data_IF_667282357344
#
_entry.id   IF_667282357344
#
_cell.length_a   1.000
_cell.length_b   1.000
_cell.length_c   1.000
_cell.angle_alpha   90.00
_cell.angle_beta   90.00
_cell.angle_gamma   90.00
#
_symmetry.space_group_name_H-M   'P 1'
#
loop_
_entity.id
_entity.type
_entity.pdbx_description
1 polymer ?
#
# COMPACT_ATOMS: atom_id res chain seq x y z
N UNK A 1 14.81 11.65 -16.38
CA UNK A 1 16.08 10.53 -16.21
C UNK A 1 16.60 10.42 -15.06
N UNK A 2 17.45 9.66 -15.12
CA UNK A 2 18.24 9.15 -13.76
C UNK A 2 19.32 8.34 -14.06
N UNK A 3 20.31 8.75 -12.86
CA UNK A 3 21.39 7.66 -13.38
C UNK A 3 21.61 6.96 -11.87
N UNK A 4 22.15 5.48 -11.96
CA UNK A 4 22.87 4.40 -11.00
C UNK A 4 24.10 4.82 -10.80
N UNK A 5 24.38 5.09 -9.50
CA UNK A 5 25.57 5.59 -9.48
C UNK A 5 27.16 4.18 -9.25
N UNK A 6 26.28 2.98 -8.96
CA UNK A 6 26.82 1.77 -8.62
C UNK A 6 26.24 0.39 -8.52
N UNK A 7 26.32 -0.71 -9.13
CA UNK A 7 25.82 -1.71 -8.81
C UNK A 7 26.40 -2.13 -7.55
N UNK A 8 25.28 -2.40 -6.42
CA UNK A 8 25.58 -3.44 -5.28
C UNK A 8 27.07 -3.20 -4.67
N UNK A 9 27.62 -2.12 -4.05
CA UNK A 9 28.76 -1.97 -3.56
C UNK A 9 28.71 -2.38 -2.20
N UNK A 10 29.61 -3.15 -2.03
CA UNK A 10 29.04 -4.96 -0.74
C UNK A 10 30.93 -4.32 0.33
N UNK A 11 31.29 -5.11 0.72
CA UNK A 11 32.13 -5.62 1.89
C UNK A 11 32.75 -4.24 2.31
N UNK A 12 32.05 -3.07 2.63
CA UNK A 12 32.44 -1.86 3.55
C UNK A 12 31.71 -1.49 4.44
N UNK A 13 31.80 -0.66 5.35
CA UNK A 13 31.12 0.01 6.33
C UNK A 13 30.28 0.91 5.82
N UNK A 14 28.47 0.84 5.93
CA UNK A 14 27.66 1.71 4.82
C UNK A 14 28.39 3.16 5.16
N UNK A 15 28.68 4.00 6.13
CA UNK A 15 29.21 5.39 5.93
C UNK A 15 30.57 5.51 4.87
N UNK A 16 30.82 3.98 4.32
CA UNK A 16 31.97 3.95 3.69
C UNK A 16 31.68 4.13 2.06
N UNK A 17 30.67 3.09 2.14
CA UNK A 17 29.52 3.09 0.67
C UNK A 17 29.18 4.46 0.81
N UNK A 18 28.22 5.03 1.52
CA UNK A 18 27.73 6.43 1.42
C UNK A 18 28.27 7.54 0.68
N UNK A 19 29.23 7.57 1.89
CA UNK A 19 30.37 8.38 0.98
C UNK A 19 30.93 8.90 -0.56
N UNK A 20 31.46 7.11 -0.60
CA UNK A 20 31.87 7.21 -2.04
C UNK A 20 31.03 7.17 -3.30
N UNK A 21 29.80 7.00 -2.94
CA UNK A 21 28.66 6.91 -3.97
C UNK A 21 28.27 8.80 -3.92
N UNK A 22 28.26 9.11 -3.08
CA UNK A 22 27.82 10.81 -2.58
C UNK A 22 28.91 11.41 -3.32
N UNK A 23 30.06 11.27 -3.79
CA UNK A 23 30.97 11.33 -4.33
C UNK A 23 31.18 11.27 -5.63
N UNK A 24 30.39 10.37 -6.32
CA UNK A 24 30.36 9.59 -7.72
C UNK A 24 28.62 10.39 -8.06
N UNK A 25 27.82 10.84 -6.85
CA UNK A 25 26.55 11.39 -7.67
C UNK A 25 26.80 12.98 -7.81
N UNK A 26 27.88 13.34 -6.71
CA UNK A 26 28.53 15.05 -6.50
C UNK A 26 28.96 15.30 -8.22
N UNK A 27 29.71 14.58 -8.74
CA UNK A 27 30.43 14.54 -10.09
C UNK A 27 29.06 14.96 -11.15
N UNK A 28 27.53 13.96 -11.26
CA UNK A 28 26.30 14.21 -11.90
C UNK A 28 25.86 14.73 -11.97
N UNK A 29 25.79 15.48 -10.06
CA UNK A 29 25.16 16.81 -9.79
C UNK A 29 25.62 18.02 -10.59
N UNK A 30 27.21 17.99 -10.81
CA UNK A 30 28.21 19.06 -11.06
C UNK A 30 27.96 19.19 -12.50
N UNK A 31 27.49 17.95 -13.26
CA UNK A 31 27.17 18.02 -14.46
C UNK A 31 26.25 19.00 -15.19
N UNK A 32 25.76 19.59 -16.32
CA UNK A 32 25.00 20.23 -16.88
C UNK A 32 23.34 19.64 -16.90
N UNK A 33 23.37 18.30 -16.74
CA UNK A 33 22.09 17.82 -16.86
C UNK A 33 21.45 17.56 -15.37
N UNK A 34 20.42 17.98 -15.68
CA UNK A 34 19.30 17.70 -14.42
C UNK A 34 18.48 16.64 -14.35
N UNK A 35 19.78 15.59 -13.46
CA UNK A 35 19.32 14.26 -13.46
C UNK A 35 19.10 14.08 -12.11
N UNK A 36 18.20 12.89 -11.30
CA UNK A 36 18.00 12.72 -10.02
C UNK A 36 19.32 11.28 -9.91
N UNK A 37 19.79 10.84 -9.03
CA UNK A 37 21.02 9.69 -8.75
C UNK A 37 20.31 8.89 -7.92
N UNK A 38 20.15 7.78 -7.75
CA UNK A 38 19.92 6.59 -6.95
C UNK A 38 21.15 5.30 -7.21
N UNK A 39 21.33 4.85 -5.72
CA UNK A 39 22.07 3.37 -5.78
C UNK A 39 21.39 2.58 -5.50
N UNK A 40 21.42 1.26 -5.67
CA UNK A 40 21.16 -0.16 -5.15
C UNK A 40 22.24 -1.18 -4.44
N UNK A 41 21.07 -1.73 -3.30
CA UNK A 41 21.97 -2.19 -2.51
C UNK A 41 20.98 -3.85 -2.26
N UNK A 42 21.83 -4.66 -1.71
CA UNK A 42 20.79 -5.91 -1.04
C UNK A 42 19.95 -5.92 -0.39
N UNK A 43 19.12 -6.19 -0.09
CA UNK A 43 18.04 -6.80 1.14
C UNK A 43 18.79 -6.83 2.01
N UNK A 44 19.88 -7.52 2.86
CA UNK A 44 19.99 -7.47 3.70
C UNK A 44 20.95 -5.93 4.35
N UNK A 45 21.58 -5.06 3.28
CA UNK A 45 22.13 -3.86 3.74
C UNK A 45 21.63 -2.53 3.69
N UNK A 46 19.74 -3.06 3.37
CA UNK A 46 19.38 -1.89 3.03
C UNK A 46 19.16 -0.48 4.44
N UNK A 47 18.81 -1.19 5.34
CA UNK A 47 18.33 -0.67 6.27
C UNK A 47 19.90 0.42 6.91
N UNK A 48 20.94 -0.31 7.15
CA UNK A 48 22.03 0.57 7.24
C UNK A 48 21.86 1.56 6.28
N UNK A 49 22.52 1.04 5.18
CA UNK A 49 22.52 1.93 4.48
C UNK A 49 21.65 3.56 3.77
N UNK A 50 20.36 3.09 3.98
CA UNK A 50 19.12 4.28 4.53
C UNK A 50 19.47 5.08 5.58
N UNK A 51 19.55 4.53 6.95
CA UNK A 51 19.86 5.52 7.60
C UNK A 51 21.18 5.93 7.49
N UNK A 52 22.32 5.84 7.24
CA UNK A 52 23.45 6.38 7.35
C UNK A 52 23.23 7.16 6.02
N UNK A 53 22.66 7.18 5.13
CA UNK A 53 22.09 8.04 4.16
C UNK A 53 21.61 9.62 4.35
N UNK A 54 20.37 9.04 5.39
CA UNK A 54 20.12 10.11 5.87
C UNK A 54 20.61 10.87 6.57
N UNK A 55 21.47 10.09 7.36
CA UNK A 55 22.33 11.04 8.69
C UNK A 55 23.03 12.27 8.20
N UNK A 56 24.00 11.55 6.87
CA UNK A 56 24.83 12.72 6.15
C UNK A 56 24.26 13.34 5.01
N UNK A 57 22.92 13.32 4.78
CA UNK A 57 21.64 13.92 4.24
C UNK A 57 21.52 15.52 5.20
N UNK A 58 21.68 14.77 6.61
CA UNK A 58 20.79 16.34 7.20
C UNK A 58 22.21 16.88 8.11
N UNK A 59 23.06 16.38 7.73
CA UNK A 59 24.77 17.02 8.28
C UNK A 59 25.23 17.29 7.82
N UNK A 60 26.05 16.77 6.43
CA UNK A 60 26.72 17.35 5.50
C UNK A 60 26.69 17.34 4.28
N UNK A 61 24.89 16.82 3.89
CA UNK A 61 24.60 16.68 2.38
C UNK A 61 25.18 15.29 1.92
N UNK A 62 24.25 14.72 0.93
CA UNK A 62 24.82 13.87 -0.12
C UNK A 62 23.93 13.49 -1.09
N UNK A 63 24.70 13.08 -2.52
CA UNK A 63 24.43 13.59 -3.56
C UNK A 63 23.36 12.51 -4.45
N UNK A 64 22.98 11.57 -3.21
CA UNK A 64 22.27 10.24 -3.82
C UNK A 64 20.48 10.65 -2.89
N UNK A 65 19.69 10.65 -4.40
CA UNK A 65 18.97 11.30 -3.95
C UNK A 65 18.02 10.14 -3.12
N UNK A 66 18.10 8.69 -3.86
CA UNK A 66 17.05 7.81 -3.39
C UNK A 66 18.33 6.38 -3.34
N UNK A 67 17.84 5.44 -1.97
CA UNK A 67 18.05 4.33 -1.86
C UNK A 67 17.23 3.56 -2.85
N UNK A 68 17.39 2.23 -3.53
CA UNK A 68 16.45 0.95 -3.82
C UNK A 68 17.26 -0.10 -3.41
N UNK A 69 16.22 -1.08 -3.45
CA UNK A 69 16.82 -2.83 -2.92
C UNK A 69 16.48 -3.41 -4.49
N UNK A 70 18.01 -4.71 -4.43
CA UNK A 70 17.81 -5.54 -5.04
C UNK A 70 16.76 -6.82 -4.28
N UNK A 71 15.77 -7.17 -4.75
CA UNK A 71 15.17 -8.25 -4.41
C UNK A 71 14.90 -9.29 -5.38
N UNK A 72 14.80 -10.61 -5.29
CA UNK A 72 14.66 -11.75 -5.84
C UNK A 72 13.73 -12.95 -5.84
N UNK A 73 13.30 -13.27 -6.20
CA UNK A 73 11.96 -14.08 -5.57
C UNK A 73 12.77 -15.24 -5.08
N UNK A 74 13.58 -15.79 -4.87
CA UNK A 74 14.32 -16.92 -4.03
C UNK A 74 14.75 -16.85 -3.20
N UNK A 75 14.73 -15.68 -2.74
CA UNK A 75 14.65 -15.08 -1.15
C UNK A 75 13.38 -15.00 -0.56
N UNK A 76 12.62 -15.33 -0.90
CA UNK A 76 11.32 -15.55 -0.78
C UNK A 76 10.36 -16.56 -1.01
N UNK A 77 9.35 -17.94 -0.22
CA UNK A 77 8.30 -18.68 -0.19
C UNK A 77 7.34 -18.38 -1.25
N UNK A 78 7.11 -17.48 -0.39
CA UNK A 78 5.41 -16.86 -0.92
C UNK A 78 5.62 -15.14 -1.91
N UNK A 79 4.57 -15.19 -2.05
CA UNK A 79 4.31 -13.58 -2.79
C UNK A 79 3.62 -12.71 -1.56
N UNK A 80 3.30 -13.82 -0.02
CA UNK A 80 2.93 -13.14 0.86
C UNK A 80 4.04 -12.84 1.79
N UNK A 81 4.85 -13.40 1.66
CA UNK A 81 6.31 -13.36 2.17
C UNK A 81 7.06 -12.17 1.61
N UNK A 82 7.49 -11.88 0.22
CA UNK A 82 7.34 -10.94 -0.74
C UNK A 82 6.37 -9.38 -0.15
N UNK A 83 5.48 -9.30 -0.50
CA UNK A 83 4.65 -8.36 -0.26
C UNK A 83 5.14 -8.02 1.52
N UNK A 84 4.98 -8.71 2.40
CA UNK A 84 5.29 -8.64 3.59
C UNK A 84 6.72 -7.97 4.03
N UNK A 85 7.52 -8.42 3.11
CA UNK A 85 9.24 -8.08 3.59
C UNK A 85 9.21 -6.26 2.87
N UNK A 86 8.67 -6.14 1.31
CA UNK A 86 8.28 -4.82 0.89
C UNK A 86 7.77 -3.85 1.71
N UNK A 87 6.48 -4.37 2.83
CA UNK A 87 5.87 -3.43 4.01
C UNK A 87 6.65 -3.39 5.18
N UNK A 88 7.33 -4.60 5.22
CA UNK A 88 8.06 -3.86 6.99
C UNK A 88 9.50 -3.19 6.91
N UNK A 89 9.73 -2.92 5.55
CA UNK A 89 10.88 -2.04 4.74
C UNK A 89 10.55 -0.63 5.01
N UNK A 90 9.24 -0.29 4.42
CA UNK A 90 8.45 1.29 4.91
C UNK A 90 9.39 1.88 5.79
N UNK A 91 9.15 1.51 7.16
CA UNK A 91 9.63 2.10 8.14
C UNK A 91 10.36 3.04 8.38
N UNK A 92 11.55 2.39 7.63
CA UNK A 92 12.89 2.48 7.52
C UNK A 92 13.48 3.31 6.44
N UNK A 93 12.27 3.16 5.48
CA UNK A 93 12.69 4.22 3.95
C UNK A 93 12.62 5.60 4.68
N UNK A 94 12.19 5.88 5.57
CA UNK A 94 11.39 7.93 5.97
C UNK A 94 10.83 8.30 4.86
N UNK A 95 12.34 9.38 4.44
CA UNK A 95 11.86 10.25 3.14
C UNK A 95 12.35 9.74 1.86
N UNK A 96 13.45 8.53 1.98
CA UNK A 96 13.66 7.77 0.53
C UNK A 96 12.38 7.61 -0.44
N UNK A 97 12.71 7.59 -2.05
CA UNK A 97 11.73 7.80 -2.83
C UNK A 97 11.90 5.93 -2.84
N UNK A 98 10.81 5.40 -2.59
CA UNK A 98 11.00 3.58 -2.65
C UNK A 98 11.07 3.20 -3.63
N UNK A 99 11.63 2.19 -4.10
CA UNK A 99 11.95 1.22 -5.69
C UNK A 99 12.28 0.08 -5.11
N UNK A 100 12.11 -0.73 -5.68
CA UNK A 100 12.24 -2.00 -6.05
C UNK A 100 12.65 -2.00 -7.45
N UNK A 101 14.50 -2.33 -6.97
CA UNK A 101 15.53 -1.86 -8.50
C UNK A 101 15.77 -2.75 -9.19
N UNK A 102 15.75 -4.46 -8.90
CA UNK A 102 15.93 -5.56 -9.66
C UNK A 102 15.05 -6.87 -9.09
N UNK A 103 14.25 -7.00 -9.87
CA UNK A 103 13.31 -8.67 -9.53
C UNK A 103 13.63 -9.45 -11.10
N UNK A 104 14.26 -10.56 -10.97
CA UNK A 104 13.58 -11.64 -12.72
C UNK A 104 12.56 -11.94 -12.72
N UNK A 105 12.23 -12.01 -14.33
CA UNK A 105 11.01 -11.69 -14.75
C UNK A 105 10.80 -13.36 -15.03
N UNK A 106 11.72 -14.34 -14.45
CA UNK A 106 11.58 -15.93 -14.97
C UNK A 106 10.07 -16.53 -14.47
N UNK A 107 9.66 -16.34 -13.40
CA UNK A 107 8.77 -16.82 -12.66
C UNK A 107 7.32 -16.88 -13.69
N UNK A 108 6.87 -17.52 -13.14
CA UNK A 108 4.91 -17.73 -14.01
C UNK A 108 4.40 -16.57 -13.04
N UNK A 109 4.92 -16.34 -12.13
CA UNK A 109 3.64 -15.11 -10.93
C UNK A 109 4.25 -13.97 -10.95
N UNK A 110 4.91 -13.43 -12.39
CA UNK A 110 5.26 -11.97 -12.04
C UNK A 110 4.88 -11.08 -12.17
N UNK A 111 3.81 -10.54 -12.54
CA UNK A 111 2.82 -9.57 -12.49
C UNK A 111 1.97 -9.86 -11.23
N UNK A 112 1.91 -10.91 -10.36
CA UNK A 112 1.82 -10.39 -8.95
C UNK A 112 2.64 -10.30 -8.29
N UNK A 113 4.03 -10.82 -8.43
CA UNK A 113 5.19 -9.84 -7.39
C UNK A 113 5.07 -8.54 -8.19
N UNK A 114 4.58 -7.93 -9.20
CA UNK A 114 5.08 -6.39 -9.51
C UNK A 114 4.25 -5.90 -8.88
N UNK A 115 2.92 -6.02 -8.69
CA UNK A 115 2.15 -5.70 -7.68
C UNK A 115 1.90 -5.35 -6.71
N UNK A 116 2.54 -7.11 -5.76
CA UNK A 116 2.70 -7.09 -4.35
C UNK A 116 3.93 -5.79 -4.07
N UNK A 117 4.95 -5.82 -4.85
CA UNK A 117 5.65 -5.00 -4.78
C UNK A 117 5.41 -3.53 -4.56
N UNK A 118 4.63 -3.08 -5.28
CA UNK A 118 3.76 -1.83 -5.25
C UNK A 118 3.66 -1.42 -3.47
N UNK A 119 3.03 -2.83 -2.75
CA UNK A 119 2.02 -2.25 -1.50
C UNK A 119 3.50 -1.96 -0.11
N UNK A 120 4.35 -1.59 -0.61
CA UNK A 120 5.54 -0.62 0.42
C UNK A 120 6.46 -0.11 -1.04
N UNK A 121 6.34 0.01 -1.77
CA UNK A 121 7.25 0.73 -2.48
C UNK A 121 6.21 2.17 -3.65
N UNK A 122 6.78 2.65 -4.46
CA UNK A 122 6.79 3.65 -5.93
C UNK A 122 6.70 3.79 -6.81
N UNK A 123 7.84 2.87 -6.81
CA UNK A 123 8.48 2.02 -8.10
C UNK A 123 9.22 0.98 -8.07
N UNK A 124 9.28 -0.14 -9.17
CA UNK A 124 9.53 -1.23 -9.41
C UNK A 124 10.21 -1.53 -10.93
N UNK A 125 11.30 -2.27 -11.47
CA UNK A 125 12.02 -2.44 -12.36
C UNK A 125 12.33 -4.07 -12.71
N UNK A 126 11.99 -4.74 -13.41
CA UNK A 126 12.90 -5.56 -13.81
C UNK A 126 14.65 -6.26 -13.66
N UNK A 127 15.02 -6.61 -13.44
CA UNK A 127 16.21 -7.48 -13.68
C UNK A 127 16.31 -7.57 -15.40
N UNK A 128 16.88 -7.12 -15.96
CA UNK A 128 17.48 -8.20 -17.34
C UNK A 128 15.58 -8.34 -18.37
N UNK A 129 15.74 -7.17 -19.09
CA UNK A 129 14.26 -6.86 -19.80
C UNK A 129 14.44 -8.00 -21.00
N UNK A 130 16.34 -8.19 -21.40
CA UNK A 130 16.43 -9.27 -22.21
C UNK A 130 17.72 -9.78 -21.65
N UNK A 131 17.25 -11.13 -21.48
CA UNK A 131 18.61 -12.25 -20.68
C UNK A 131 18.65 -13.29 -21.38
N UNK A 132 19.74 -14.10 -21.43
CA UNK A 132 20.75 -15.35 -22.10
C UNK A 132 20.37 -16.18 -21.21
N UNK A 133 19.89 -15.62 -19.85
CA UNK A 133 20.13 -16.48 -18.50
C UNK A 133 18.62 -16.91 -17.94
N UNK A 134 17.69 -16.73 -18.74
CA UNK A 134 16.31 -16.98 -18.22
C UNK A 134 15.48 -15.87 -17.45
N UNK A 135 15.93 -14.70 -17.02
CA UNK A 135 15.71 -13.71 -16.06
C UNK A 135 14.95 -12.73 -16.58
N UNK A 136 15.19 -12.66 -17.77
CA UNK A 136 14.37 -11.61 -18.90
C UNK A 136 13.24 -12.02 -19.03
N UNK A 137 12.45 -11.35 -19.44
CA UNK A 137 10.72 -10.85 -19.70
C UNK A 137 10.49 -11.32 -21.49
N UNK A 138 12.16 -10.98 -21.78
CA UNK A 138 12.20 -11.86 -23.54
C UNK A 138 13.23 -12.32 -23.51
N UNK A 139 13.36 -13.99 -24.02
CA UNK A 139 14.79 -14.83 -24.12
C UNK A 139 15.26 -14.58 -25.88
N UNK A 140 16.63 -14.92 -25.33
CA UNK A 140 17.15 -14.55 -27.26
C UNK A 140 16.88 -16.28 -27.64
N UNK A 141 16.77 -15.16 -28.89
CA UNK A 141 16.27 -16.55 -30.45
C UNK A 141 17.33 -16.48 -31.28
N UNK A 142 17.54 -17.85 -31.57
CA UNK A 142 18.79 -17.44 -32.74
C UNK A 142 18.24 -17.28 -33.99
N UNK A 143 16.98 -17.21 -34.08
CA UNK A 143 16.37 -16.76 -35.61
C UNK A 143 16.11 -15.49 -35.82
N UNK A 144 15.37 -14.78 -34.15
CA UNK A 144 14.32 -13.44 -34.51
C UNK A 144 14.97 -12.37 -33.74
N UNK A 145 16.01 -12.89 -32.52
CA UNK A 145 17.16 -12.21 -31.96
C UNK A 145 16.63 -12.22 -30.37
N UNK A 146 15.24 -11.60 -30.10
CA UNK A 146 14.69 -11.75 -28.81
C UNK A 146 13.23 -12.32 -28.58
N UNK A 147 12.85 -13.19 -28.23
CA UNK A 147 11.21 -13.56 -28.23
C UNK A 147 10.20 -13.73 -27.30
N UNK A 148 9.64 -13.14 -27.03
CA UNK A 148 8.93 -12.93 -25.59
C UNK A 148 8.47 -14.15 -24.62
N UNK A 149 8.75 -14.33 -23.57
CA UNK A 149 8.11 -14.99 -22.62
C UNK A 149 6.65 -15.30 -22.43
N UNK A 150 5.90 -15.86 -23.83
CA UNK A 150 4.83 -15.99 -24.08
C UNK A 150 3.40 -15.18 -22.75
N UNK A 151 2.78 -16.09 -21.67
CA UNK A 151 1.75 -15.68 -20.54
C UNK A 151 2.14 -15.03 -19.79
N UNK A 152 3.92 -14.98 -19.59
CA UNK A 152 4.13 -13.87 -18.15
C UNK A 152 4.08 -12.47 -18.95
N UNK A 153 4.87 -12.80 -20.42
CA UNK A 153 4.57 -11.03 -20.80
C UNK A 153 2.77 -10.81 -20.92
N UNK A 154 2.23 -11.70 -21.12
CA UNK A 154 0.81 -11.40 -21.64
C UNK A 154 0.27 -10.51 -20.33
N UNK A 155 1.00 -11.70 -19.03
CA UNK A 155 0.47 -10.83 -17.42
C UNK A 155 0.66 -9.96 -17.50
N UNK A 156 2.16 -9.58 -17.57
CA UNK A 156 2.63 -8.15 -16.95
C UNK A 156 2.19 -6.82 -17.71
N UNK A 157 1.77 -7.13 -19.06
CA UNK A 157 1.37 -6.31 -19.70
C UNK A 157 -0.59 -5.63 -19.34
N UNK A 158 -1.06 -7.08 -18.95
CA UNK A 158 -2.61 -6.40 -18.39
C UNK A 158 -2.32 -5.61 -17.19
N UNK A 159 -1.13 -6.25 -16.15
CA UNK A 159 -0.78 -5.65 -14.53
C UNK A 159 -0.68 -3.87 -14.93
N UNK A 160 0.62 -3.93 -16.19
CA UNK A 160 0.58 -2.38 -16.33
C UNK A 160 -0.25 -1.93 -16.90
N UNK A 161 -1.51 -2.31 -17.67
CA UNK A 161 -2.48 -1.41 -18.16
C UNK A 161 -3.40 -1.46 -17.16
N UNK A 162 -3.56 -2.05 -16.23
CA UNK A 162 -4.18 -2.02 -15.18
C UNK A 162 -3.67 -0.71 -14.49
N UNK A 163 -2.32 -0.78 -13.93
CA UNK A 163 -1.84 0.30 -13.01
C UNK A 163 -1.82 1.48 -13.95
N UNK A 164 -1.46 1.63 -15.31
CA UNK A 164 -1.28 2.91 -15.98
C UNK A 164 -2.58 3.77 -16.27
N UNK A 165 -4.04 2.91 -15.59
CA UNK A 165 -4.96 3.32 -16.01
C UNK A 165 -5.55 4.48 -14.30
N UNK A 166 -4.58 4.25 -13.58
CA UNK A 166 -4.82 4.54 -12.08
C UNK A 166 -3.48 4.35 -11.28
N UNK A 167 -2.55 4.99 -12.40
CA UNK A 167 -1.28 5.58 -11.80
C UNK A 167 -0.92 7.05 -10.99
N UNK A 168 -1.97 8.03 -11.44
CA UNK A 168 -2.11 9.27 -10.69
C UNK A 168 -2.34 8.88 -9.65
N UNK A 169 -3.59 8.01 -9.13
CA UNK A 169 -4.22 8.40 -7.88
C UNK A 169 -3.10 7.25 -6.80
N UNK A 170 -2.51 6.34 -7.69
CA UNK A 170 -1.64 5.61 -6.78
C UNK A 170 -0.72 6.60 -5.93
N UNK A 171 -0.18 7.47 -7.00
CA UNK A 171 0.98 8.37 -6.91
C UNK A 171 1.00 8.82 -5.39
N UNK A 172 -0.38 10.10 -5.77
CA UNK A 172 -0.97 10.71 -4.93
C UNK A 172 -1.19 10.36 -3.79
N UNK A 173 -2.04 9.25 -3.89
CA UNK A 173 -2.82 8.69 -2.50
C UNK A 173 -2.72 7.28 -2.18
N UNK A 174 -0.60 7.03 -1.78
CA UNK A 174 -0.51 5.90 -2.01
C UNK A 174 -0.86 5.25 -0.22
N UNK A 175 -1.27 5.96 0.43
CA UNK A 175 -2.01 5.12 2.07
C UNK A 175 -3.49 5.46 1.63
N UNK A 176 -4.11 5.33 0.57
CA UNK A 176 -5.87 5.23 0.13
C UNK A 176 -5.98 4.64 -0.92
N UNK A 177 -5.37 3.40 -1.37
CA UNK A 177 -5.44 1.99 -1.95
C UNK A 177 -5.33 0.90 -1.49
N UNK A 178 -6.40 -0.04 -1.81
CA UNK A 178 -6.21 -1.63 -1.52
C UNK A 178 -5.73 -2.06 -2.85
N UNK A 179 -4.81 -3.22 -2.38
CA UNK A 179 -4.14 -3.76 -3.81
C UNK A 179 -4.63 -5.72 -3.68
N UNK A 180 -5.24 -5.67 -4.35
CA UNK A 180 -5.39 -7.22 -4.56
C UNK A 180 -5.06 -8.25 -5.15
N UNK A 181 -3.49 -8.57 -4.35
CA UNK A 181 -2.58 -9.40 -5.09
C UNK A 181 -3.12 -11.31 -4.73
N UNK A 182 -3.21 -12.14 -5.78
CA UNK A 182 -3.47 -13.13 -5.48
C UNK A 182 -2.48 -13.85 -5.67
N UNK A 183 -2.44 -15.08 -4.53
CA UNK A 183 -1.56 -16.40 -4.11
C UNK A 183 -1.27 -17.18 -5.21
N UNK A 184 -0.23 -17.41 -6.03
CA UNK A 184 0.05 -17.86 -7.36
C UNK A 184 -0.05 -19.87 -6.73
N UNK A 185 -0.10 -19.74 -5.93
CA UNK A 185 0.10 -21.60 -5.31
C UNK A 185 -1.92 -22.01 -5.29
N UNK A 186 -2.57 -21.11 -5.84
CA UNK A 186 -3.87 -20.82 -6.70
C UNK A 186 -4.64 -21.79 -5.81
N UNK A 187 -4.69 -21.76 -4.44
CA UNK A 187 -5.80 -22.82 -3.68
C UNK A 187 -6.66 -22.23 -2.61
N UNK A 188 -6.66 -21.12 -3.48
CA UNK A 188 -8.15 -20.16 -2.30
C UNK A 188 -8.56 -18.73 -3.33
N UNK A 189 -9.50 -18.61 -3.79
CA UNK A 189 -9.78 -17.40 -4.18
C UNK A 189 -10.88 -16.72 -3.03
N UNK A 190 -9.89 -16.74 -2.06
CA UNK A 190 -10.27 -15.79 -0.90
C UNK A 190 -10.53 -14.46 -1.26
N UNK A 191 -11.62 -13.83 -0.82
CA UNK A 191 -11.89 -12.32 -1.14
C UNK A 191 -10.89 -11.89 -0.18
N UNK A 192 -10.07 -11.07 -1.03
CA UNK A 192 -9.29 -9.70 0.03
C UNK A 192 -9.79 -8.37 0.14
N UNK A 193 -9.65 -7.86 0.77
CA UNK A 193 -10.25 -5.89 1.38
C UNK A 193 -9.69 -5.47 0.78
N UNK A 194 -10.26 -4.05 0.62
CA UNK A 194 -9.42 -3.32 0.41
C UNK A 194 -10.10 -1.73 0.70
N UNK A 195 -10.00 -0.35 0.38
CA UNK A 195 -10.34 0.50 0.75
C UNK A 195 -11.94 0.41 0.77
N UNK A 196 -12.22 0.91 2.16
CA UNK A 196 -13.80 1.16 2.51
C UNK A 196 -14.24 0.25 2.84
N UNK A 197 -13.47 -1.13 2.47
CA UNK A 197 -14.70 -2.54 2.66
C UNK A 197 -14.56 -3.32 1.33
N UNK A 198 -14.15 -2.65 0.26
CA UNK A 198 -14.47 -3.73 -1.07
C UNK A 198 -13.39 -4.44 -0.41
N UNK A 199 -14.12 -5.43 -1.63
CA UNK A 199 -13.22 -7.10 -1.49
C UNK A 199 -13.81 -7.10 -2.86
N UNK A 200 -12.20 -7.97 -3.00
CA UNK A 200 -12.05 -8.63 -4.52
C UNK A 200 -12.37 -10.59 -4.68
N UNK A 201 -12.78 -10.67 -5.78
CA UNK A 201 -12.29 -12.35 -5.72
C UNK A 201 -12.28 -12.17 -7.13
N UNK A 202 -10.96 -12.90 -7.70
CA UNK A 202 -10.48 -13.02 -8.92
C UNK A 202 -11.27 -13.59 -9.60
N UNK A 203 -11.62 -13.67 -11.14
CA UNK A 203 -12.39 -14.30 -11.58
C UNK A 203 -11.34 -15.52 -12.68
N UNK A 204 -9.98 -15.53 -12.45
CA UNK A 204 -8.92 -16.38 -12.90
C UNK A 204 -7.66 -16.25 -11.99
N UNK A 205 -6.96 -17.33 -11.95
CA UNK A 205 -5.69 -17.32 -11.12
C UNK A 205 -4.78 -15.99 -11.19
N UNK A 206 -4.37 -15.47 -12.29
CA UNK A 206 -3.81 -14.11 -12.23
C UNK A 206 -4.34 -13.21 -12.29
N UNK A 207 -5.58 -12.98 -12.10
CA UNK A 207 -6.28 -11.45 -11.99
C UNK A 207 -5.97 -11.16 -10.74
N UNK A 208 -5.12 -9.75 -10.82
CA UNK A 208 -5.05 -8.93 -10.06
C UNK A 208 -5.89 -7.63 -10.36
N UNK A 209 -5.91 -6.81 -8.99
CA UNK A 209 -7.09 -5.27 -8.82
C UNK A 209 -6.00 -4.68 -7.61
N UNK A 210 -6.94 -3.76 -7.93
CA UNK A 210 -6.94 -2.39 -7.05
C UNK A 210 -8.02 -1.70 -7.21
N UNK A 211 -8.37 -1.34 -5.19
CA UNK A 211 -9.44 -0.57 -5.42
C UNK A 211 -8.51 1.26 -4.79
N UNK A 212 -8.99 2.34 -5.36
CA UNK A 212 -9.09 3.68 -5.07
C UNK A 212 -9.89 4.62 -4.64
N UNK A 213 -9.92 5.28 -3.69
CA UNK A 213 -10.55 5.87 -2.94
C UNK A 213 -9.91 7.04 -3.52
N UNK A 214 -10.31 7.51 -4.60
CA UNK A 214 -9.97 8.97 -5.13
C UNK A 214 -10.17 10.52 -4.81
N UNK A 215 -11.33 10.44 -4.32
CA UNK A 215 -12.16 11.41 -3.75
C UNK A 215 -13.19 11.08 -2.59
N UNK A 216 -13.92 11.76 -1.78
CA UNK A 216 -14.83 11.97 -0.98
C UNK A 216 -16.19 11.37 -1.53
N UNK A 217 -16.23 11.44 -3.24
CA UNK A 217 -17.23 11.17 -3.92
C UNK A 217 -16.99 10.16 -5.03
N UNK A 218 -15.95 9.45 -5.08
CA UNK A 218 -15.40 8.67 -5.96
C UNK A 218 -14.51 7.59 -5.76
N UNK A 219 -14.21 6.24 -5.91
CA UNK A 219 -13.63 5.11 -6.29
C UNK A 219 -13.65 4.40 -7.57
N UNK A 220 -12.66 4.38 -7.56
CA UNK A 220 -12.07 3.58 -8.54
C UNK A 220 -11.31 2.27 -8.51
N UNK A 221 -11.99 1.27 -9.01
CA UNK A 221 -11.77 -0.40 -8.89
C UNK A 221 -11.06 -0.58 -10.52
N UNK A 222 -10.51 -1.28 -10.26
CA UNK A 222 -9.05 -1.33 -11.37
C UNK A 222 -8.60 -3.07 -11.32
N UNK A 223 -8.82 -3.77 -12.79
CA UNK A 223 -8.50 -5.68 -12.07
C UNK A 223 -7.73 -5.76 -13.92
N UNK A 224 -6.53 -6.61 -13.99
CA UNK A 224 -6.06 -7.03 -14.59
C UNK A 224 -6.74 -7.78 -15.57
N UNK A 225 -7.24 -8.95 -15.20
CA UNK A 225 -8.40 -9.98 -16.02
C UNK A 225 -9.97 -10.38 -15.53
N UNK A 226 -10.42 -9.53 -14.60
CA UNK A 226 -11.50 -9.44 -14.72
C UNK A 226 -11.65 -10.15 -12.94
N UNK A 227 -13.31 -10.11 -12.70
CA UNK A 227 -13.34 -10.55 -11.35
C UNK A 227 -14.70 -10.32 -10.60
N UNK A 228 -15.05 -10.48 -9.67
CA UNK A 228 -16.04 -10.11 -8.64
C UNK A 228 -15.52 -9.09 -7.98
N UNK A 229 -15.91 -7.44 -7.58
CA UNK A 229 -15.59 -6.66 -6.74
C UNK A 229 -16.87 -6.42 -5.94
N UNK A 230 -17.54 -6.48 -4.59
CA UNK A 230 -18.18 -6.52 -4.11
C UNK A 230 -17.76 -5.25 -2.65
N UNK A 231 -18.77 -4.75 -2.54
CA UNK A 231 -19.27 -3.63 -0.95
C UNK A 231 -19.91 -3.60 -0.42
N UNK A 232 -20.08 -2.83 0.83
CA UNK A 232 -20.94 -3.01 1.23
C UNK A 232 -22.06 -1.87 1.48
N UNK A 233 -23.40 -2.19 1.37
CA UNK A 233 -24.52 -1.47 1.29
C UNK A 233 -24.05 0.53 1.96
N UNK A 234 -23.34 0.61 3.41
CA UNK A 234 -23.33 1.20 3.75
C UNK A 234 -22.33 2.48 3.25
N UNK A 235 -21.65 2.33 1.84
CA UNK A 235 -20.95 3.12 0.83
C UNK A 235 -21.56 4.13 0.04
N UNK A 236 -22.61 3.90 -0.16
CA UNK A 236 -24.13 4.61 -0.39
C UNK A 236 -23.69 4.22 -1.88
N UNK A 237 -23.50 3.64 -3.09
CA UNK A 237 -22.86 4.11 -4.31
C UNK A 237 -24.23 4.24 -5.09
N UNK A 238 -24.23 5.70 -5.69
CA UNK A 238 -25.03 6.14 -6.80
C UNK A 238 -25.48 6.00 -7.83
N UNK A 239 -23.66 5.72 -8.51
CA UNK A 239 -23.79 4.99 -9.98
C UNK A 239 -22.28 4.38 -10.32
N UNK A 240 -22.39 3.28 -11.10
CA UNK A 240 -21.23 2.81 -11.64
C UNK A 240 -21.08 3.06 -13.22
N UNK A 241 -19.91 3.33 -13.35
CA UNK A 241 -19.94 3.20 -14.93
C UNK A 241 -18.54 2.32 -15.11
N UNK A 242 -17.87 1.99 -16.53
CA UNK A 242 -16.93 1.29 -16.97
C UNK A 242 -16.07 2.37 -17.73
N UNK A 243 -14.49 2.82 -18.12
CA UNK A 243 -14.16 3.18 -18.57
C UNK A 243 -12.81 3.49 -18.60
N UNK A 244 -12.31 4.60 -18.75
CA UNK A 244 -10.69 4.76 -18.50
C UNK A 244 -10.40 6.60 -18.23
N UNK A 245 -9.37 6.51 -17.40
CA UNK A 245 -8.64 7.77 -17.30
C UNK A 245 -7.79 8.21 -18.75
N UNK A 246 -8.11 9.53 -19.32
CA UNK A 246 -6.88 10.15 -20.41
C UNK A 246 -5.82 10.49 -20.04
N UNK A 247 -5.49 11.26 -20.50
CA UNK A 247 -3.79 12.03 -20.72
C UNK A 247 -3.87 13.18 -19.76
N UNK A 248 -4.85 13.52 -19.33
CA UNK A 248 -5.26 14.40 -18.21
C UNK A 248 -5.80 14.31 -17.14
N UNK A 249 -6.47 13.00 -17.18
CA UNK A 249 -7.01 12.48 -15.81
C UNK A 249 -7.82 12.74 -15.76
N UNK A 250 -8.48 12.50 -17.18
CA UNK A 250 -10.25 13.04 -16.74
C UNK A 250 -10.90 11.64 -17.04
N UNK A 251 -12.01 11.13 -16.48
CA UNK A 251 -12.85 10.26 -16.81
C UNK A 251 -12.98 10.23 -18.16
N UNK A 252 -13.05 9.40 -18.93
CA UNK A 252 -14.05 8.75 -20.43
C UNK A 252 -14.82 7.81 -19.97
N UNK A 253 -15.76 8.02 -19.95
CA UNK A 253 -17.20 7.15 -19.58
C UNK A 253 -17.42 6.41 -20.92
N UNK A 254 -17.48 5.15 -20.77
CA UNK A 254 -17.84 4.01 -22.22
C UNK A 254 -19.05 3.48 -21.87
N UNK A 255 -19.92 3.87 -20.28
CA UNK A 255 -20.80 2.99 -20.37
C UNK A 255 -21.09 2.59 -18.87
N UNK A 256 -22.34 2.35 -18.22
CA UNK A 256 -22.95 2.03 -16.90
C UNK A 256 -22.49 0.70 -16.90
N UNK A 257 -22.23 0.19 -15.37
CA UNK A 257 -22.19 -1.00 -15.16
C UNK A 257 -23.41 -1.44 -14.01
N UNK A 258 -24.41 -2.75 -14.00
CA UNK A 258 -25.18 -2.35 -13.28
C UNK A 258 -24.53 -3.66 -11.95
N UNK A 259 -25.13 -3.46 -10.89
CA UNK A 259 -24.08 -4.13 -10.34
C UNK A 259 -25.61 -4.38 -9.38
N UNK A 260 -25.55 -5.64 -8.69
CA UNK A 260 -26.56 -6.74 -8.17
C UNK A 260 -26.40 -6.41 -6.62
N UNK A 261 -28.01 -6.74 -6.20
CA UNK A 261 -28.01 -6.40 -4.37
C UNK A 261 -27.98 -8.25 -4.13
N UNK A 262 -26.93 -8.57 -3.35
CA UNK A 262 -27.07 -9.66 -2.51
C UNK A 262 -26.80 -9.39 -0.61
N UNK A 263 -28.39 -9.71 -0.10
CA UNK A 263 -28.27 -8.86 1.09
C UNK A 263 -28.01 -7.68 1.67
N UNK A 264 -26.65 -7.70 2.14
CA UNK A 264 -25.82 -6.23 2.71
C UNK A 264 -24.78 -5.61 1.88
N UNK A 265 -24.96 -6.36 0.35
CA UNK A 265 -23.78 -6.27 -0.13
C UNK A 265 -24.31 -6.09 -2.13
N UNK A 266 -22.96 -4.75 -2.46
CA UNK A 266 -23.74 -4.70 -3.71
C UNK A 266 -22.45 -5.53 -4.51
N UNK A 267 -22.65 -6.00 -5.48
CA UNK A 267 -21.57 -7.16 -6.71
C UNK A 267 -21.62 -6.07 -8.01
N UNK A 268 -20.53 -6.40 -8.26
CA UNK A 268 -19.89 -6.08 -9.90
C UNK A 268 -19.48 -7.20 -9.94
N UNK A 269 -19.69 -8.03 -11.61
CA UNK A 269 -18.63 -9.04 -12.29
C UNK A 269 -18.35 -8.29 -13.61
N UNK A 270 -16.60 -7.86 -13.44
CA UNK A 270 -16.37 -8.02 -14.84
C UNK A 270 -15.78 -9.21 -15.43
N UNK A 271 -15.72 -9.03 -16.79
CA UNK A 271 -15.31 -9.68 -17.62
C UNK A 271 -13.84 -10.41 -17.57
N UNK A 272 -14.18 -11.64 -18.32
CA UNK A 272 -12.74 -12.56 -17.95
C UNK A 272 -11.66 -12.24 -18.62
N UNK A 273 -10.70 -12.03 -18.33
CA UNK A 273 -9.31 -12.51 -18.73
C UNK A 273 -9.16 -10.58 -19.85
N UNK A 274 -9.90 -9.55 -19.34
CA UNK A 274 -10.04 -8.72 -19.53
C UNK A 274 -9.32 -7.36 -18.83
N UNK A 275 -8.62 -6.64 -19.21
CA UNK A 275 -8.50 -5.08 -18.37
C UNK A 275 -9.12 -4.29 -18.61
N UNK A 276 -10.04 -4.25 -17.11
CA UNK A 276 -11.40 -3.00 -17.24
C UNK A 276 -11.24 -2.19 -15.75
N UNK A 277 -11.59 -0.64 -15.98
CA UNK A 277 -11.87 -0.06 -14.67
C UNK A 277 -13.09 0.20 -14.45
N UNK A 278 -13.41 0.49 -13.20
CA UNK A 278 -14.92 0.71 -12.83
C UNK A 278 -14.74 1.83 -11.83
N UNK A 279 -15.27 3.15 -11.99
CA UNK A 279 -15.77 4.04 -11.44
C UNK A 279 -17.44 4.18 -10.73
N UNK A 280 -16.77 3.97 -9.32
CA UNK A 280 -18.15 4.13 -8.15
C UNK A 280 -18.60 5.55 -8.10
N UNK A 281 -19.58 6.82 -8.01
CA UNK A 281 -20.15 7.55 -7.36
C UNK A 281 -20.40 7.69 -6.18
N UNK A 282 -20.50 8.06 -4.88
CA UNK A 282 -20.92 7.59 -3.68
C UNK A 282 -21.54 9.10 -3.59
N UNK A 283 -22.35 9.14 -2.58
CA UNK A 283 -22.59 10.70 -1.62
C UNK A 283 -21.56 11.00 -1.38
N UNK A 284 -21.05 12.77 -1.42
CA UNK A 284 -20.06 12.58 -1.05
C UNK A 284 -19.24 12.54 0.84
N UNK A 285 -18.19 12.13 0.50
CA UNK A 285 -18.29 11.94 2.34
C UNK A 285 -16.85 13.09 2.79
N UNK A 286 -16.40 13.56 3.90
CA UNK A 286 -15.20 14.06 4.27
C UNK A 286 -13.66 13.45 4.04
N UNK A 287 -12.97 13.60 3.03
CA UNK A 287 -11.46 12.78 2.99
C UNK A 287 -11.06 13.13 4.60
N UNK A 288 -10.01 11.91 4.40
CA UNK A 288 -9.06 12.01 5.38
C UNK A 288 -7.60 12.73 5.08
N UNK A 289 -7.41 13.60 5.20
CA UNK A 289 -5.81 14.15 5.23
C UNK A 289 -4.92 13.49 5.21
N UNK A 290 -4.93 12.43 6.81
CA UNK A 290 -3.92 12.14 7.02
C UNK A 290 -4.37 10.20 7.22
N UNK A 291 -3.92 9.28 6.55
CA UNK A 291 -4.43 8.18 7.21
C UNK A 291 -3.41 7.25 7.84
N UNK A 292 -3.49 6.74 8.88
CA UNK A 292 -2.48 5.84 9.73
C UNK A 292 -2.79 4.09 10.07
N UNK A 293 -2.52 3.13 8.83
CA UNK A 293 -2.81 2.27 9.02
C UNK A 293 -2.04 1.72 10.10
N UNK A 294 -2.86 0.38 10.97
CA UNK A 294 -2.02 -0.31 11.89
C UNK A 294 -0.81 -0.74 11.90
N UNK A 295 -0.40 -0.91 10.59
CA UNK A 295 1.16 -1.88 10.41
C UNK A 295 1.58 -0.37 10.95
N UNK A 296 1.98 0.67 10.65
CA UNK A 296 2.36 1.73 10.74
C UNK A 296 2.73 2.38 12.62
N UNK A 297 1.67 1.80 12.96
CA UNK A 297 1.92 1.85 14.64
C UNK A 297 3.26 1.35 15.98
N UNK A 298 3.44 2.00 16.46
CA UNK A 298 4.28 1.80 17.49
C UNK A 298 3.12 1.23 18.49
N UNK A 299 3.40 -0.37 19.56
CA UNK A 299 2.48 -1.21 20.06
C UNK A 299 3.26 -1.83 21.25
N UNK A 300 2.52 -2.13 22.02
CA UNK A 300 2.59 -2.89 23.19
C UNK A 300 1.34 -3.64 24.44
N UNK A 301 1.98 -3.92 24.92
CA UNK A 301 1.19 -4.34 26.30
C UNK A 301 0.31 -5.78 25.78
N UNK A 302 0.94 -6.67 25.39
CA UNK A 302 0.33 -7.49 24.94
C UNK A 302 -0.81 -7.15 23.54
N UNK A 303 -1.06 -6.22 22.79
CA UNK A 303 -1.52 -5.99 21.65
C UNK A 303 -0.66 -6.45 20.45
N UNK A 304 -1.12 -7.07 19.42
CA UNK A 304 -0.45 -8.05 18.45
C UNK A 304 -0.77 -7.72 17.18
N UNK A 305 -0.38 -7.50 16.43
CA UNK A 305 -0.70 -7.24 14.69
C UNK A 305 -0.94 -8.42 13.74
N UNK A 306 -2.32 -8.69 13.67
CA UNK A 306 -2.67 -9.73 12.74
C UNK A 306 -3.46 -9.65 11.21
N UNK A 307 -3.25 -10.59 10.91
CA UNK A 307 -3.46 -10.66 9.40
C UNK A 307 -4.43 -11.50 9.02
N UNK A 308 -5.36 -12.29 9.94
CA UNK A 308 -6.05 -13.43 9.41
C UNK A 308 -7.34 -12.99 8.59
N UNK A 309 -6.87 -12.74 7.71
CA UNK A 309 -8.13 -12.84 6.85
C UNK A 309 -9.05 -13.63 6.29
N UNK A 310 -9.05 -15.01 7.33
CA UNK A 310 -9.56 -16.16 7.06
C UNK A 310 -10.51 -16.25 8.14
N UNK A 311 -10.29 -15.49 9.27
CA UNK A 311 -11.21 -15.26 10.31
C UNK A 311 -11.80 -13.63 10.91
N UNK A 312 -11.14 -12.43 10.05
CA UNK A 312 -11.21 -11.84 10.40
C UNK A 312 -11.21 -10.71 9.45
N UNK A 313 -11.99 -10.71 8.42
CA UNK A 313 -12.39 -10.15 7.11
C UNK A 313 -12.41 -8.89 7.05
N UNK A 314 -12.41 -7.79 6.32
CA UNK A 314 -13.09 -6.25 6.37
C UNK A 314 -11.78 -5.09 6.96
N UNK A 315 -10.87 -5.64 7.36
CA UNK A 315 -9.76 -4.73 8.02
C UNK A 315 -9.06 -3.94 6.93
N UNK A 316 -8.34 -2.88 7.06
CA UNK A 316 -7.36 -1.72 5.41
C UNK A 316 -6.31 -1.77 5.87
N UNK A 317 -5.34 -2.41 5.11
CA UNK A 317 -4.15 -2.15 4.87
C UNK A 317 -3.33 -3.98 4.89
N UNK A 318 -2.13 -3.67 5.86
CA UNK A 318 -1.64 -5.04 6.07
C UNK A 318 -2.52 -5.90 7.11
N UNK A 319 -3.47 -5.39 8.07
CA UNK A 319 -3.39 -5.92 9.17
C UNK A 319 -4.23 -4.56 9.84
N UNK A 320 -4.78 -5.54 11.28
CA UNK A 320 -5.29 -5.01 12.34
C UNK A 320 -4.79 -4.93 14.00
N UNK A 321 -4.53 -3.96 14.52
CA UNK A 321 -4.33 -4.72 16.08
C UNK A 321 -5.33 -5.43 16.76
N UNK A 322 -4.73 -6.04 17.21
CA UNK A 322 -5.40 -7.30 18.37
C UNK A 322 -5.61 -7.10 19.93
N UNK A 323 -6.19 -5.92 20.40
CA UNK A 323 -6.26 -5.30 21.92
C UNK A 323 -6.69 -6.45 22.93
N UNK A 324 -5.55 -6.74 24.22
CA UNK A 324 -5.97 -7.53 25.15
C UNK A 324 -6.98 -6.48 25.66
N UNK A 325 -7.57 -7.25 26.97
CA UNK A 325 -8.70 -6.36 27.74
C UNK A 325 -8.08 -5.28 28.50
N UNK A 326 -6.90 -5.04 28.76
CA UNK A 326 -6.60 -4.32 29.27
C UNK A 326 -4.81 -4.34 29.27
N UNK A 327 -4.08 -2.95 29.50
CA UNK A 327 -2.62 -2.61 29.26
C UNK A 327 -1.92 -2.42 27.70
N UNK A 328 -3.00 -2.92 27.02
CA UNK A 328 -2.43 -2.67 25.14
C UNK A 328 -2.55 -1.36 25.25
N UNK A 329 -1.73 -0.55 24.25
CA UNK A 329 -1.19 0.32 23.44
C UNK A 329 -1.05 0.87 22.25
N UNK A 330 -1.21 1.20 21.35
CA UNK A 330 -0.90 1.73 20.25
C UNK A 330 -0.31 3.25 19.81
N UNK A 331 0.43 3.22 19.51
CA UNK A 331 0.96 4.91 19.28
C UNK A 331 1.13 5.57 18.08
N UNK A 332 0.23 6.58 17.41
CA UNK A 332 1.05 7.35 16.34
C UNK A 332 1.71 8.08 16.71
N UNK A 333 3.11 8.39 16.45
CA UNK A 333 3.94 9.33 16.33
C UNK A 333 3.80 10.46 15.51
N UNK A 334 4.41 11.28 15.46
CA UNK A 334 4.55 12.31 13.95
C UNK A 334 3.52 11.92 12.78
N UNK A 335 2.63 12.81 13.25
CA UNK A 335 1.43 12.68 13.07
C UNK A 335 1.40 14.35 12.33
N UNK A 336 0.66 14.67 10.91
CA UNK A 336 0.61 16.11 10.88
C UNK A 336 -0.19 16.55 11.16
N UNK A 337 -0.65 17.58 11.67
CA UNK A 337 -1.93 18.31 12.42
C UNK A 337 -1.91 19.14 11.42
N UNK A 338 -1.02 19.49 10.16
CA UNK A 338 -1.69 20.61 9.46
C UNK A 338 -1.36 21.79 10.02
N UNK A 339 -2.28 22.74 9.65
CA UNK A 339 -2.65 24.14 10.38
C UNK A 339 -2.71 23.80 12.30
N UNK A 340 -2.64 22.74 12.51
CA UNK A 340 -3.05 22.57 13.99
C UNK A 340 -4.91 22.98 14.13
N UNK A 341 -4.99 23.17 15.64
CA UNK A 341 -6.44 23.22 15.92
C UNK A 341 -6.86 22.05 16.13
N UNK A 342 -8.78 22.32 16.21
CA UNK A 342 -9.68 21.51 16.53
C UNK A 342 -9.41 20.24 14.69
N UNK A 343 -9.52 19.24 14.90
CA UNK A 343 -9.58 18.16 14.54
C UNK A 343 -10.45 17.09 14.65
N UNK A 344 -10.93 16.42 13.41
CA UNK A 344 -11.82 15.01 13.89
C UNK A 344 -10.60 14.24 12.88
N UNK A 345 -10.65 13.33 14.44
CA UNK A 345 -9.63 11.89 14.42
C UNK A 345 -11.08 10.78 14.49
N UNK A 346 -10.90 10.31 13.03
CA UNK A 346 -11.81 8.76 13.35
C UNK A 346 -11.00 7.62 13.22
N UNK A 347 -11.44 7.15 13.87
CA UNK A 347 -10.72 5.61 14.47
C UNK A 347 -11.19 4.56 13.46
N UNK A 348 -11.05 3.57 13.12
CA UNK A 348 -11.64 2.62 11.97
C UNK A 348 -11.11 1.28 13.13
N UNK A 349 -12.23 0.50 13.64
CA UNK A 349 -12.39 -0.73 14.58
C UNK A 349 -13.66 -1.36 14.49
N UNK A 350 -13.26 -2.52 14.75
CA UNK A 350 -14.20 -3.91 15.02
C UNK A 350 -14.65 -4.22 16.50
N UNK A 351 -15.79 -4.32 17.19
CA UNK A 351 -15.72 -4.59 18.05
C UNK A 351 -16.50 -6.07 18.08
N UNK A 352 -16.70 -7.10 17.63
CA UNK A 352 -17.42 -8.83 17.81
C UNK A 352 -18.29 -8.48 19.50
N UNK A 353 -17.70 -8.28 20.28
CA UNK A 353 -18.54 -8.24 21.64
C UNK A 353 -19.63 -7.80 21.80
N UNK A 354 -20.65 -8.09 23.12
CA UNK A 354 -21.74 -7.43 22.75
C UNK A 354 -21.89 -6.02 23.64
N UNK A 355 -20.89 -5.82 23.93
CA UNK A 355 -20.51 -4.66 25.16
C UNK A 355 -19.65 -3.59 24.11
N UNK A 356 -19.72 -2.39 24.96
CA UNK A 356 -19.24 -1.60 24.58
C UNK A 356 -17.93 -1.55 25.24
N UNK A 357 -16.79 -1.65 24.53
CA UNK A 357 -15.80 -1.04 24.68
C UNK A 357 -14.82 0.45 25.12
N UNK A 358 -14.36 0.89 26.18
CA UNK A 358 -14.57 1.86 26.36
C UNK A 358 -12.60 2.62 26.22
N UNK A 359 -12.11 2.37 25.42
CA UNK A 359 -10.69 2.44 25.51
C UNK A 359 -10.31 3.69 25.86
N UNK A 360 -8.93 4.36 26.10
CA UNK A 360 -8.74 5.74 26.39
C UNK A 360 -7.83 6.55 25.14
N UNK A 361 -8.43 7.28 24.43
CA UNK A 361 -7.56 8.25 23.37
C UNK A 361 -6.97 9.37 23.97
N UNK A 362 -5.62 9.38 23.87
CA UNK A 362 -4.85 10.04 24.47
C UNK A 362 -3.68 10.86 22.90
N UNK A 363 -4.36 12.10 23.12
CA UNK A 363 -3.67 13.32 22.03
C UNK A 363 -2.96 14.40 22.79
N UNK A 364 -1.26 14.05 22.33
CA UNK A 364 -0.80 15.41 22.65
C UNK A 364 -0.74 15.37 24.65
N UNK A 365 -1.41 13.98 25.24
CA UNK A 365 -1.30 14.12 26.45
C UNK A 365 -2.15 14.28 27.52
N UNK A 366 -3.04 14.78 26.49
CA UNK A 366 -4.19 15.13 26.78
C UNK A 366 -6.04 14.07 26.62
N UNK A 367 -6.05 13.54 27.64
CA UNK A 367 -6.79 11.94 27.62
C UNK A 367 -8.33 12.11 27.17
N UNK A 368 -9.16 11.52 26.64
CA UNK A 368 -10.35 11.09 26.37
C UNK A 368 -10.75 9.69 26.31
N UNK A 369 -11.77 9.75 26.87
CA UNK A 369 -12.79 8.24 26.71
C UNK A 369 -13.67 7.99 25.41
N UNK A 370 -12.79 6.63 24.83
CA UNK A 370 -14.09 6.70 23.62
C UNK A 370 -15.15 5.94 23.64
N UNK A 371 -15.83 5.58 23.53
CA UNK A 371 -16.84 4.81 22.90
C UNK A 371 -17.15 3.82 21.69
N UNK A 372 -16.92 2.50 22.22
CA UNK A 372 -16.82 2.00 20.90
C UNK A 372 -18.02 0.61 20.51
N UNK A 373 -19.14 0.96 20.48
CA UNK A 373 -20.28 0.09 20.47
C UNK A 373 -19.97 -1.30 19.73
N UNK A 374 -20.91 -2.22 20.04
CA UNK A 374 -20.49 -3.26 19.27
C UNK A 374 -20.66 -3.54 17.74
N UNK A 375 -19.73 -3.80 17.02
CA UNK A 375 -20.10 -4.05 15.78
C UNK A 375 -21.09 -5.21 14.67
N UNK A 376 -21.37 -6.20 15.76
CA UNK A 376 -22.14 -7.38 15.35
C UNK A 376 -21.38 -8.24 15.06
N UNK A 377 -19.62 -8.05 14.36
CA UNK A 377 -18.92 -9.67 14.39
C UNK A 377 -17.62 -8.76 14.00
N UNK A 378 -16.47 -9.68 14.59
CA UNK A 378 -14.95 -9.36 14.49
C UNK A 378 -14.30 -8.77 13.17
N UNK A 379 -15.45 -9.13 12.09
CA UNK A 379 -15.30 -8.54 10.37
C UNK A 379 -16.06 -7.27 10.23
N UNK A 380 -16.92 -6.66 10.75
CA UNK A 380 -17.71 -5.34 10.54
C UNK A 380 -16.99 -4.48 11.47
N UNK A 381 -15.96 -3.48 10.24
CA UNK A 381 -15.65 -2.53 10.88
C UNK A 381 -16.34 -1.48 11.07
N UNK A 382 -16.33 -0.18 11.60
CA UNK A 382 -17.29 1.01 11.65
C UNK A 382 -16.43 2.25 12.15
N UNK A 383 -16.42 3.76 12.21
CA UNK A 383 -15.35 4.62 12.62
C UNK A 383 -16.41 5.54 13.35
N UNK A 384 -15.59 5.49 14.84
CA UNK A 384 -15.93 6.34 16.01
C UNK A 384 -15.18 7.63 15.54
N UNK A 385 -15.71 8.88 15.89
CA UNK A 385 -15.24 10.28 15.55
C UNK A 385 -15.49 10.97 17.22
N UNK A 386 -13.93 11.82 17.18
CA UNK A 386 -13.54 12.20 18.14
C UNK A 386 -12.51 13.23 17.84
N UNK A 387 -13.00 14.74 18.01
CA UNK A 387 -12.28 16.25 18.08
C UNK A 387 -11.76 15.93 19.18
N UNK A 388 -10.23 16.69 18.34
CA UNK A 388 -9.20 16.84 19.45
C UNK A 388 -8.37 18.51 19.04
N UNK A 389 -7.43 18.96 20.04
CA UNK A 389 -6.66 19.67 19.87
C UNK A 389 -5.84 19.25 19.34
N UNK A 390 -4.84 19.62 17.83
CA UNK A 390 -3.35 19.19 17.04
C UNK A 390 -2.81 20.43 17.04
N UNK A 391 -1.11 20.04 17.50
CA UNK A 391 -0.35 21.32 16.50
C UNK A 391 0.05 21.55 15.37
N UNK A 392 0.50 22.65 14.96
CA UNK A 392 0.87 22.71 13.40
C UNK A 392 1.79 21.98 13.14
N UNK A 393 1.95 21.35 11.89
CA UNK A 393 2.60 19.95 11.42
C UNK A 393 3.05 19.35 12.03
N UNK A 394 4.40 18.56 12.07
CA UNK A 394 4.35 16.96 12.43
C UNK A 394 4.69 17.12 13.77
N UNK A 395 4.78 16.00 14.94
CA UNK A 395 5.12 15.92 15.97
C UNK A 395 3.83 16.08 16.92
N UNK A 396 2.55 15.37 16.59
CA UNK A 396 1.39 15.36 17.42
C UNK A 396 1.94 13.91 17.65
N UNK A 397 1.31 13.17 18.75
CA UNK A 397 1.13 11.85 19.11
C UNK A 397 -0.26 11.64 20.05
N UNK A 398 -1.04 10.49 19.19
CA UNK A 398 -1.45 9.90 19.24
C UNK A 398 -1.28 8.87 20.09
N UNK A 399 -2.15 8.13 21.42
CA UNK A 399 -1.94 7.06 21.98
C UNK A 399 -3.47 6.94 22.16
N UNK A 400 -3.88 5.31 21.63
CA UNK A 400 -4.89 4.73 22.24
C UNK A 400 -4.67 3.14 23.39
N UNK A 401 -5.03 3.71 24.01
CA UNK A 401 -4.97 2.26 25.79
C UNK A 401 -6.04 1.59 26.26
N UNK A 402 -5.87 0.29 25.56
CA UNK A 402 -7.27 -0.69 26.12
C UNK A 402 -7.24 -0.70 27.83
N UNK A 403 -8.20 -0.79 28.18
CA UNK A 403 -8.94 -0.77 29.41
C UNK A 403 -9.70 -2.15 29.94
N UNK A 404 -10.09 -2.22 30.96
CA UNK A 404 -10.56 -3.20 31.27
C UNK A 404 -11.54 -4.29 30.12
N UNK A 405 -12.46 -3.47 29.47
CA UNK A 405 -12.79 -3.94 28.32
C UNK A 405 -12.60 -3.95 27.09
N UNK A 406 -11.52 -3.71 27.06
CA UNK A 406 -10.80 -3.61 25.56
C UNK A 406 -10.72 -2.83 25.00
N UNK A 407 -9.95 -2.39 23.63
CA UNK A 407 -10.62 -1.56 22.39
C UNK A 407 -11.31 -2.05 21.29
N UNK A 408 -11.10 -3.61 21.29
CA UNK A 408 -11.40 -4.42 19.98
C UNK A 408 -10.12 -4.42 18.94
N UNK A 409 -10.49 -4.49 17.74
CA UNK A 409 -9.78 -4.91 16.56
C UNK A 409 -9.43 -3.01 15.97
N UNK A 410 -8.25 -2.47 15.95
CA UNK A 410 -7.93 -1.14 14.97
C UNK A 410 -7.36 -1.50 14.45
N UNK A 411 -8.03 -1.02 13.27
CA UNK A 411 -7.11 -1.20 11.54
C UNK A 411 -6.62 0.05 10.84
N UNK A 412 -7.04 1.27 11.95
CA UNK A 412 -6.31 2.55 11.10
C UNK A 412 -7.33 3.96 11.91
N UNK A 413 -6.43 4.74 12.21
CA UNK A 413 -6.56 5.97 12.35
C UNK A 413 -6.08 7.20 11.11
N UNK A 414 -7.55 8.12 11.41
CA UNK A 414 -7.97 9.32 10.24
C UNK A 414 -7.84 10.24 10.82
N UNK A 415 -6.75 11.51 10.24
CA UNK A 415 -7.57 12.98 10.28
C UNK A 415 -8.40 13.36 9.19
N UNK A 416 -9.58 13.70 9.70
CA UNK A 416 -10.72 14.67 8.51
C UNK A 416 -10.13 15.80 7.78
N UNK A 417 -10.37 15.88 7.13
CA UNK A 417 -10.40 17.36 6.68
C UNK A 417 -11.64 17.82 6.67
N UNK A 418 -11.30 19.15 7.06
CA UNK A 418 -12.78 20.22 7.43
C UNK A 418 -13.65 20.85 6.33
#
# INVERSE_FOLDING_TARGET
>A
IGVQLNNEVRSFPSSTIVEYMSELGRAVKESPYSVWTRMNCTYVDLHSILYTNEQMRSTTGTYIDFVGIDTYRHHFQTEDSFAESTRTNVPYMGKNFRMIMEIGARVPNIAQLHLAALSGNNAFDYYELCGSDDLGIFVQDEKDGFAPRGIYLEDVKLVNKMLNSVMVDIAVNASRYGLFVHNWKGDSLMPTVGVEGISFTPGYINSQAVSILRSGSEIVLATSKGGVFSWPDSLNILSASKGYFDAHNNWVDEGTVDFQTDKRKHIVTLDAGICQTVRLVRAAQPMPSVVCPAEHMEFGGGVVLEADAENCIGFTGAGYLNFPLAGGYAIWKDVDGKNGGQKTIRLRYANGKSQVATPNLIVNGVQKRLRLPSTGSWDTYQYVEVAAELKPGTGNVIRLESRWDGAGHVAELQLMEE
#
